data_IF_255629683696
#
_entry.id   IF_255629683696
#
_cell.length_a   1.000
_cell.length_b   1.000
_cell.length_c   1.000
_cell.angle_alpha   90.00
_cell.angle_beta   90.00
_cell.angle_gamma   90.00
#
_symmetry.space_group_name_H-M   'P 1'
#
loop_
_entity.id
_entity.type
_entity.pdbx_description
1 polymer ?
#
# COMPACT_ATOMS: atom_id res chain seq x y z
N UNK A 1 -24.25 -17.13 1.05
CA UNK A 1 -23.52 -16.84 0.69
C UNK A 1 -23.37 -15.76 -0.73
N UNK A 2 -24.69 -15.59 -1.16
CA UNK A 2 -24.58 -14.21 -2.10
C UNK A 2 -24.69 -12.74 -1.19
N UNK A 3 -24.78 -12.62 -0.09
CA UNK A 3 -24.48 -11.69 0.76
C UNK A 3 -23.17 -11.68 1.22
N UNK A 4 -22.57 -12.75 0.95
CA UNK A 4 -20.84 -12.71 1.81
C UNK A 4 -19.92 -12.18 0.39
N UNK A 5 -20.39 -12.59 -0.88
CA UNK A 5 -20.01 -12.07 -2.18
C UNK A 5 -19.71 -10.55 -2.58
N UNK A 6 -21.49 -10.02 -1.99
CA UNK A 6 -21.77 -8.60 -2.60
C UNK A 6 -20.81 -7.54 -1.04
N UNK A 7 -20.37 -8.63 0.20
CA UNK A 7 -19.56 -7.65 1.17
C UNK A 7 -17.59 -8.05 0.82
N UNK A 8 -17.79 -9.19 0.08
CA UNK A 8 -16.65 -8.75 -0.50
C UNK A 8 -16.29 -8.03 -1.57
N UNK A 9 -17.02 -8.06 -2.59
CA UNK A 9 -17.18 -6.59 -3.74
C UNK A 9 -16.69 -5.33 -2.66
N UNK A 10 -17.63 -5.36 -2.19
CA UNK A 10 -17.37 -3.73 -1.50
C UNK A 10 -16.12 -3.55 -0.94
N UNK A 11 -15.84 -5.00 0.06
CA UNK A 11 -14.05 -4.70 0.42
C UNK A 11 -13.38 -4.36 -0.57
N UNK A 12 -13.15 -5.27 -1.92
CA UNK A 12 -12.45 -5.28 -2.93
C UNK A 12 -12.47 -3.84 -3.35
N UNK A 13 -13.56 -3.36 -3.64
CA UNK A 13 -13.60 -1.78 -3.78
C UNK A 13 -13.07 -0.90 -3.10
N UNK A 14 -13.61 -0.59 -1.95
CA UNK A 14 -12.65 0.24 -0.20
C UNK A 14 -11.06 -0.06 -0.87
N UNK A 15 -10.57 -1.43 -0.82
CA UNK A 15 -9.27 -1.93 -0.42
C UNK A 15 -8.68 -1.24 -1.84
N UNK A 16 -9.18 -1.55 -3.43
CA UNK A 16 -8.56 -1.09 -4.88
C UNK A 16 -8.60 0.37 -4.56
N UNK A 17 -9.26 1.62 -4.11
CA UNK A 17 -9.30 2.42 -4.30
C UNK A 17 -8.06 2.86 -3.10
N UNK A 18 -8.31 2.52 -1.98
CA UNK A 18 -7.90 3.36 -0.44
C UNK A 18 -6.19 2.86 -0.41
N UNK A 19 -5.85 2.21 -1.19
CA UNK A 19 -4.57 1.19 -1.15
C UNK A 19 -3.45 2.28 -1.79
N UNK A 20 -3.83 2.54 -2.86
CA UNK A 20 -3.31 3.50 -3.74
C UNK A 20 -3.17 5.11 -3.80
N UNK A 21 -4.28 5.44 -3.42
CA UNK A 21 -4.57 6.67 -2.59
C UNK A 21 -3.97 7.06 -0.90
N UNK A 22 -3.07 7.98 -1.18
CA UNK A 22 -2.27 7.62 0.07
C UNK A 22 -3.13 8.73 1.18
N UNK A 23 -4.25 7.68 1.51
CA UNK A 23 -5.40 7.84 2.34
C UNK A 23 -6.15 6.90 3.54
N UNK A 24 -5.05 6.03 3.38
CA UNK A 24 -5.44 4.65 4.14
C UNK A 24 -6.16 3.69 4.41
N UNK A 25 -5.98 2.78 3.98
CA UNK A 25 -6.83 1.48 3.73
C UNK A 25 -6.78 0.92 5.01
N UNK A 26 -6.17 0.87 5.90
CA UNK A 26 -7.00 0.47 7.51
C UNK A 26 -7.94 1.18 7.85
N UNK A 27 -7.84 2.70 7.55
CA UNK A 27 -9.01 3.27 8.34
C UNK A 27 -10.07 3.60 7.93
N UNK A 28 -10.35 3.23 6.66
CA UNK A 28 -11.47 3.23 5.74
C UNK A 28 -11.65 1.26 5.92
N UNK A 29 -11.06 0.08 6.00
CA UNK A 29 -11.38 -1.17 6.88
C UNK A 29 -12.04 -1.47 7.89
N UNK A 30 -11.34 -0.50 8.95
CA UNK A 30 -12.16 -0.17 10.13
C UNK A 30 -13.29 0.59 9.96
N UNK A 31 -13.67 1.44 9.86
CA UNK A 31 -14.95 1.80 9.53
C UNK A 31 -15.89 1.05 8.80
N UNK A 32 -15.15 0.39 7.34
CA UNK A 32 -16.07 -0.94 6.36
C UNK A 32 -16.87 -1.74 7.72
N UNK A 33 -15.72 -2.01 8.21
CA UNK A 33 -16.19 -3.40 9.33
C UNK A 33 -17.05 -3.24 10.37
N UNK A 34 -17.22 -2.01 10.77
CA UNK A 34 -18.26 -1.75 11.87
C UNK A 34 -19.86 -1.60 11.04
N UNK A 35 -19.85 -1.22 9.72
CA UNK A 35 -21.15 -1.31 8.43
C UNK A 35 -21.60 -2.45 8.26
N UNK A 36 -20.07 -3.37 7.79
CA UNK A 36 -20.50 -4.26 6.72
C UNK A 36 -19.52 -5.65 7.33
N UNK A 37 -20.50 -6.33 8.01
CA UNK A 37 -19.26 -7.75 9.21
C UNK A 37 -19.53 -8.89 7.73
N UNK A 38 -18.32 -9.13 7.41
CA UNK A 38 -18.05 -10.49 6.81
C UNK A 38 -18.67 -11.79 7.99
N UNK A 39 -19.81 -12.65 7.43
CA UNK A 39 -19.73 -13.72 8.08
C UNK A 39 -18.45 -14.98 7.81
N UNK A 40 -17.56 -14.59 8.63
CA UNK A 40 -16.50 -15.32 8.62
C UNK A 40 -15.69 -15.85 9.61
N UNK A 41 -14.50 -16.53 10.08
CA UNK A 41 -13.92 -16.54 11.29
C UNK A 41 -13.17 -15.26 11.37
N UNK A 42 -12.65 -15.38 12.69
CA UNK A 42 -11.77 -13.61 13.09
C UNK A 42 -10.44 -14.43 12.30
N UNK A 43 -9.70 -15.33 12.53
CA UNK A 43 -8.19 -15.59 11.79
C UNK A 43 -8.60 -15.29 10.60
N UNK A 44 -9.83 -15.91 9.88
CA UNK A 44 -9.91 -15.67 8.50
C UNK A 44 -9.98 -14.31 7.77
N UNK A 45 -10.39 -13.43 8.90
CA UNK A 45 -10.99 -12.30 8.35
C UNK A 45 -9.88 -11.26 8.73
N UNK A 46 -8.90 -11.72 9.54
CA UNK A 46 -7.71 -10.38 9.93
C UNK A 46 -6.63 -11.39 8.87
N UNK A 47 -6.31 -12.85 8.06
CA UNK A 47 -5.95 -12.68 7.05
C UNK A 47 -5.85 -12.11 5.61
N UNK A 48 -7.70 -12.10 5.67
CA UNK A 48 -8.36 -11.57 4.63
C UNK A 48 -8.20 -9.95 3.78
N UNK A 49 -7.92 -9.46 5.06
CA UNK A 49 -7.51 -7.86 5.29
C UNK A 49 -6.06 -7.51 4.54
N UNK A 50 -4.91 -8.48 4.54
CA UNK A 50 -3.68 -8.41 4.45
C UNK A 50 -4.07 -9.05 2.85
N UNK A 51 -4.23 -10.53 2.79
CA UNK A 51 -4.18 -11.07 1.22
C UNK A 51 -4.90 -10.48 0.26
N UNK A 52 -6.04 -9.61 0.46
CA UNK A 52 -7.05 -8.79 -0.21
C UNK A 52 -6.07 -7.83 -1.22
N UNK A 53 -5.05 -7.43 -0.80
CA UNK A 53 -4.07 -6.89 -0.96
C UNK A 53 -3.52 -7.17 -2.29
N UNK A 54 -2.88 -8.46 -2.10
CA UNK A 54 -2.49 -9.46 -3.18
C UNK A 54 -3.03 -9.16 -4.84
N UNK A 55 -4.54 -8.84 -4.80
CA UNK A 55 -5.34 -8.54 -5.75
C UNK A 55 -4.70 -6.81 -6.16
N UNK A 56 -4.63 -5.92 -5.31
CA UNK A 56 -4.17 -4.72 -5.98
C UNK A 56 -2.95 -4.49 -6.38
N UNK A 57 -1.88 -5.38 -5.73
CA UNK A 57 -0.74 -5.17 -5.87
C UNK A 57 -0.02 -5.91 -7.56
N UNK A 58 -0.86 -7.01 -7.98
CA UNK A 58 -1.03 -7.23 -9.06
C UNK A 58 -1.32 -6.33 -10.39
N UNK A 59 -2.11 -4.89 -10.04
CA UNK A 59 -2.44 -4.00 -10.81
C UNK A 59 -1.47 -3.37 -10.89
N UNK A 60 -0.24 -3.25 -10.10
CA UNK A 60 0.97 -2.85 -10.24
C UNK A 60 1.99 -3.35 -11.28
N UNK A 61 1.81 -4.76 -10.81
CA UNK A 61 2.53 -5.41 -11.81
C UNK A 61 2.33 -5.82 -13.41
N UNK A 62 0.98 -5.80 -13.70
CA UNK A 62 0.68 -5.49 -15.14
C UNK A 62 0.75 -4.11 -15.64
N UNK A 63 0.41 -2.90 -14.76
CA UNK A 63 0.50 -2.04 -15.48
C UNK A 63 1.98 -1.05 -15.38
N UNK A 64 2.78 -1.65 -14.85
CA UNK A 64 4.11 -1.50 -14.99
C UNK A 64 5.22 -2.55 -15.32
N UNK A 65 4.48 -3.32 -15.87
CA UNK A 65 5.45 -4.49 -16.17
C UNK A 65 6.63 -4.53 -16.69
N UNK A 66 6.36 -3.72 -18.22
CA UNK A 66 8.09 -2.90 -18.93
C UNK A 66 8.99 -2.51 -17.81
N UNK A 67 8.67 -1.68 -16.67
CA UNK A 67 9.42 -1.25 -15.99
C UNK A 67 10.11 -2.21 -14.97
N UNK A 68 8.82 -3.35 -13.96
CA UNK A 68 9.39 -4.14 -13.44
C UNK A 68 9.92 -5.47 -13.79
N UNK A 69 9.70 -5.62 -14.99
CA UNK A 69 10.44 -6.86 -15.35
C UNK A 69 11.76 -6.89 -16.20
N UNK A 70 12.68 -7.47 -15.24
CA UNK A 70 13.90 -7.24 -15.52
C UNK A 70 14.86 -7.29 -16.56
N UNK A 71 14.14 -8.88 -17.73
CA UNK A 71 14.68 -8.83 -18.89
C UNK A 71 14.30 -8.63 -20.18
N UNK A 72 15.10 -8.76 -21.01
CA UNK A 72 14.43 -8.51 -22.35
C UNK A 72 15.70 -9.45 -22.89
N UNK A 73 14.72 -9.67 -23.93
CA UNK A 73 15.23 -10.89 -25.39
C UNK A 73 15.99 -9.72 -26.10
N UNK A 74 17.52 -9.94 -26.24
CA UNK A 74 18.42 -9.36 -27.21
C UNK A 74 18.70 -10.30 -27.98
N UNK A 75 18.92 -9.92 -29.51
CA UNK A 75 18.98 -10.22 -30.79
C UNK A 75 20.95 -10.61 -30.98
N UNK A 76 21.55 -11.71 -30.98
CA UNK A 76 23.05 -12.14 -30.94
C UNK A 76 22.89 -12.70 -32.12
N UNK A 77 24.04 -12.83 -33.01
CA UNK A 77 24.55 -13.43 -34.10
C UNK A 77 24.00 -14.91 -33.96
N UNK A 78 23.79 -15.68 -32.94
CA UNK A 78 23.51 -17.52 -32.32
C UNK A 78 22.04 -17.17 -32.28
N UNK A 79 21.06 -16.26 -31.99
CA UNK A 79 19.80 -16.20 -31.86
C UNK A 79 19.37 -15.28 -30.98
N UNK A 80 17.95 -15.36 -30.22
CA UNK A 80 17.62 -14.98 -29.25
C UNK A 80 18.31 -15.05 -27.72
N UNK A 81 18.85 -13.87 -26.97
CA UNK A 81 19.38 -14.45 -25.70
C UNK A 81 18.79 -13.37 -24.84
N UNK A 82 18.32 -13.92 -23.07
CA UNK A 82 17.86 -13.31 -22.36
C UNK A 82 18.95 -12.21 -21.91
N UNK A 83 18.73 -10.92 -21.84
CA UNK A 83 19.55 -10.25 -21.33
C UNK A 83 18.85 -8.96 -20.20
N UNK A 84 19.49 -8.57 -18.94
CA UNK A 84 19.15 -7.32 -18.30
C UNK A 84 19.30 -6.08 -18.94
N UNK A 85 17.92 -5.50 -18.29
CA UNK A 85 17.75 -4.54 -18.82
C UNK A 85 18.24 -3.23 -17.91
N UNK A 86 19.02 -2.38 -18.80
CA UNK A 86 19.94 -1.20 -17.96
C UNK A 86 19.15 -0.76 -16.52
N UNK A 87 20.21 -0.78 -15.71
CA UNK A 87 19.77 -0.28 -14.27
C UNK A 87 18.09 -1.30 -13.86
N UNK A 88 17.84 -1.62 -14.60
CA UNK A 88 16.79 -3.16 -13.57
C UNK A 88 16.80 -3.66 -12.30
N UNK A 89 18.34 -4.27 -12.08
CA UNK A 89 18.84 -4.85 -11.20
C UNK A 89 19.26 -3.84 -9.99
N UNK A 90 19.69 -2.41 -10.46
CA UNK A 90 19.91 -1.33 -9.36
C UNK A 90 18.50 -1.10 -8.71
N UNK A 91 17.53 -0.87 -9.61
CA UNK A 91 16.58 -0.40 -9.12
C UNK A 91 15.78 -1.93 -8.11
N UNK A 92 15.80 -2.64 -8.56
CA UNK A 92 15.35 -4.06 -7.94
C UNK A 92 16.34 -3.88 -6.20
N UNK A 93 17.45 -3.72 -6.37
CA UNK A 93 17.99 -3.57 -5.07
C UNK A 93 17.80 -2.47 -4.42
N UNK A 94 17.89 -1.16 -4.78
CA UNK A 94 16.99 -0.12 -4.12
C UNK A 94 15.80 -0.41 -3.04
N UNK A 95 14.67 -1.14 -3.87
CA UNK A 95 13.59 -1.64 -3.69
C UNK A 95 13.54 -2.29 -2.43
N UNK A 96 14.42 -3.61 -2.27
CA UNK A 96 14.81 -4.58 -1.36
C UNK A 96 15.41 -3.78 -0.02
N UNK A 97 16.59 -3.24 -0.31
CA UNK A 97 16.99 -2.01 0.46
C UNK A 97 15.97 -1.22 1.28
N UNK A 98 15.25 -0.47 0.85
CA UNK A 98 13.98 0.55 1.22
C UNK A 98 12.84 -0.52 2.04
N UNK A 99 12.84 -1.81 1.60
CA UNK A 99 11.73 -2.75 2.18
C UNK A 99 12.62 -3.47 3.57
N UNK A 100 14.02 -3.07 3.84
CA UNK A 100 14.39 -4.12 5.15
C UNK A 100 13.77 -4.09 6.37
N UNK A 101 14.18 -2.11 6.21
CA UNK A 101 13.80 -1.19 7.62
C UNK A 101 12.44 -2.18 8.66
N UNK A 102 11.16 -2.15 7.64
CA UNK A 102 9.85 -2.22 8.01
C UNK A 102 9.69 -4.02 7.88
N UNK A 103 10.31 -4.49 7.05
CA UNK A 103 10.29 -6.53 6.96
C UNK A 103 10.91 -6.66 8.33
N UNK A 104 11.55 -5.80 8.85
CA UNK A 104 12.47 -6.54 10.31
C UNK A 104 11.40 -5.96 11.46
N UNK A 105 11.10 -5.06 11.31
CA UNK A 105 9.72 -4.43 12.73
C UNK A 105 8.84 -5.15 12.52
N UNK A 106 7.87 -5.11 11.28
CA UNK A 106 7.04 -6.53 11.08
C UNK A 106 6.99 -7.95 11.29
N UNK A 107 8.25 -8.25 11.07
CA UNK A 107 8.46 -10.07 11.01
C UNK A 107 8.28 -9.71 12.92
N UNK A 108 9.24 -8.87 13.33
CA UNK A 108 9.64 -9.06 14.90
C UNK A 108 8.46 -8.65 16.04
N UNK A 109 7.77 -7.27 15.49
CA UNK A 109 6.60 -6.93 16.48
C UNK A 109 5.26 -6.98 15.94
N UNK A 110 4.91 -7.46 14.76
CA UNK A 110 3.31 -7.65 14.28
C UNK A 110 2.57 -7.49 15.15
N UNK A 111 2.39 -8.69 16.19
CA UNK A 111 1.25 -9.34 16.98
C UNK A 111 1.13 -7.93 18.06
N UNK A 112 2.76 -7.34 18.78
CA UNK A 112 2.96 -6.09 19.21
C UNK A 112 1.99 -5.05 19.17
N UNK A 113 2.20 -4.73 17.64
CA UNK A 113 2.02 -3.64 16.83
C UNK A 113 0.52 -3.65 16.97
N UNK A 114 -0.39 -4.97 16.39
CA UNK A 114 -1.50 -4.73 16.52
C UNK A 114 -2.08 -4.66 17.53
N UNK A 115 -1.66 -5.01 18.63
CA UNK A 115 -2.12 -5.29 20.05
C UNK A 115 -2.39 -3.66 20.57
N UNK A 116 -1.50 -2.41 20.47
CA UNK A 116 -1.08 -1.54 21.05
C UNK A 116 -1.91 -0.72 19.72
N UNK A 117 -1.74 -0.45 18.17
CA UNK A 117 -1.82 0.39 17.40
C UNK A 117 -2.97 0.34 16.40
N UNK A 118 -3.33 -1.06 16.36
CA UNK A 118 -4.55 -1.53 15.93
C UNK A 118 -6.09 -1.04 16.38
N UNK A 119 -6.24 0.35 16.66
CA UNK A 119 -7.58 0.32 17.24
C UNK A 119 -8.47 1.68 16.36
N UNK A 120 -9.33 1.97 16.65
CA UNK A 120 -9.73 3.83 16.26
C UNK A 120 -9.17 4.70 16.32
N UNK A 121 -8.69 4.64 17.70
CA UNK A 121 -8.27 6.39 18.22
C UNK A 121 -6.72 6.25 17.63
N UNK A 122 -5.70 5.08 17.77
CA UNK A 122 -4.49 5.52 17.13
C UNK A 122 -4.39 5.67 15.92
N UNK A 123 -5.62 4.79 14.78
CA UNK A 123 -5.17 4.81 13.55
C UNK A 123 -6.30 5.86 13.63
N UNK A 124 -7.01 6.85 13.80
CA UNK A 124 -7.45 8.47 13.81
C UNK A 124 -6.15 9.34 13.87
N UNK A 125 -5.78 9.34 14.58
CA UNK A 125 -4.54 10.08 15.46
C UNK A 125 -3.38 9.91 14.14
N UNK A 126 -3.24 9.00 13.67
CA UNK A 126 -1.72 8.93 12.41
C UNK A 126 -2.77 9.54 11.33
N UNK A 127 -4.00 9.50 10.83
CA UNK A 127 -4.69 9.85 9.75
C UNK A 127 -4.56 11.78 9.89
N UNK A 128 -4.52 11.94 10.99
CA UNK A 128 -4.69 13.30 11.03
C UNK A 128 -3.14 14.00 11.27
N UNK A 129 -2.37 13.26 11.86
CA UNK A 129 -0.96 13.77 11.80
C UNK A 129 -0.39 13.54 10.20
N UNK A 130 -0.85 12.77 9.50
CA UNK A 130 0.29 12.14 8.13
C UNK A 130 -0.48 13.25 7.15
N UNK A 131 -1.88 13.18 7.46
CA UNK A 131 -2.78 14.52 7.16
C UNK A 131 -2.18 15.60 6.96
N UNK A 132 -1.76 16.53 7.95
CA UNK A 132 -1.21 17.47 8.46
C UNK A 132 0.21 17.61 8.08
N UNK A 133 0.67 16.74 7.83
CA UNK A 133 2.18 16.52 7.40
C UNK A 133 2.23 16.47 5.59
N UNK A 134 1.39 15.96 5.26
CA UNK A 134 1.16 16.09 3.39
C UNK A 134 1.27 17.37 3.03
N UNK A 135 0.14 18.60 4.17
CA UNK A 135 -0.42 19.91 3.81
C UNK A 135 0.99 20.56 3.63
N UNK A 136 1.69 19.92 5.62
CA UNK A 136 2.92 20.86 5.42
C UNK A 136 4.27 20.72 4.16
N UNK A 137 4.59 20.19 4.04
CA UNK A 137 5.38 19.27 3.45
C UNK A 137 5.09 19.84 1.21
N UNK A 138 3.60 19.53 0.79
CA UNK A 138 3.44 20.06 -0.03
C UNK A 138 3.75 21.46 -0.46
N UNK A 139 2.78 22.46 1.11
CA UNK A 139 3.19 24.15 1.03
C UNK A 139 4.62 24.39 1.28
N UNK A 140 5.52 23.64 1.81
CA UNK A 140 6.94 23.66 1.56
C UNK A 140 7.61 24.08 0.52
N UNK A 141 7.33 22.77 -0.39
CA UNK A 141 8.01 22.67 -1.68
C UNK A 141 7.40 22.75 -2.83
N UNK A 142 6.38 23.90 -2.80
CA UNK A 142 5.81 24.98 -3.56
C UNK A 142 6.55 25.87 -4.06
N UNK A 143 6.90 25.53 -5.57
CA UNK A 143 7.62 26.45 -6.42
C UNK A 143 9.13 25.81 -6.49
N UNK A 144 9.43 24.68 -5.52
CA UNK A 144 10.45 23.74 -5.71
C UNK A 144 10.82 23.19 -7.08
N UNK A 145 12.11 22.98 -7.64
CA UNK A 145 12.29 22.30 -8.51
C UNK A 145 12.37 21.13 -8.15
N UNK A 146 12.46 19.87 -8.39
CA UNK A 146 12.35 18.33 -8.04
C UNK A 146 13.80 18.11 -8.58
N UNK A 147 14.90 17.84 -7.28
CA UNK A 147 15.85 17.10 -8.13
C UNK A 147 16.12 15.74 -9.00
N UNK A 148 15.06 15.50 -7.89
CA UNK A 148 14.58 13.62 -8.56
C UNK A 148 13.79 13.65 -9.35
N UNK A 149 13.71 13.13 -10.53
CA UNK A 149 13.22 13.42 -12.12
C UNK A 149 12.57 12.13 -12.83
N UNK A 150 13.02 10.98 -12.05
CA UNK A 150 13.19 9.70 -12.79
C UNK A 150 13.66 8.70 -12.19
N UNK A 151 12.85 7.32 -12.05
CA UNK A 151 13.03 6.01 -11.30
C UNK A 151 14.89 5.90 -11.16
N UNK A 152 15.86 6.39 -12.58
CA UNK A 152 16.68 5.98 -12.13
C UNK A 152 17.53 7.02 -11.44
N UNK A 153 17.30 7.99 -11.12
CA UNK A 153 18.14 9.14 -10.70
C UNK A 153 17.45 8.76 -8.87
N UNK A 154 17.24 7.67 -8.47
CA UNK A 154 17.04 7.44 -6.84
C UNK A 154 17.89 6.47 -6.66
N UNK A 155 18.74 7.07 -5.95
CA UNK A 155 19.84 6.81 -5.34
C UNK A 155 19.84 5.74 -3.80
N UNK A 156 20.70 5.34 -3.42
CA UNK A 156 20.78 4.55 -2.26
C UNK A 156 20.61 4.99 -1.13
N UNK A 157 21.12 6.32 -0.99
CA UNK A 157 20.65 6.86 0.20
C UNK A 157 19.07 7.53 0.01
N UNK A 158 18.56 7.67 -0.75
CA UNK A 158 17.36 8.12 -1.10
C UNK A 158 16.22 6.87 -0.91
N UNK A 159 16.39 5.83 -1.61
CA UNK A 159 15.63 4.40 -0.93
C UNK A 159 15.53 4.40 0.28
N UNK A 160 16.95 4.09 1.52
CA UNK A 160 17.26 4.12 2.49
C UNK A 160 16.01 5.10 3.11
N UNK A 161 16.19 6.19 3.18
CA UNK A 161 15.42 7.51 3.76
C UNK A 161 13.67 7.09 3.04
N UNK A 162 13.19 6.72 2.13
CA UNK A 162 12.18 6.50 1.69
C UNK A 162 11.66 5.13 2.68
N UNK A 163 12.76 4.03 2.60
CA UNK A 163 12.33 2.76 3.72
C UNK A 163 12.30 3.14 4.77
N UNK A 164 12.54 4.01 5.77
CA UNK A 164 12.46 4.92 6.78
C UNK A 164 11.50 5.03 7.11
N UNK A 165 10.23 6.19 6.06
CA UNK A 165 9.02 6.23 6.30
C UNK A 165 8.27 5.04 5.82
N UNK A 166 8.83 4.28 5.57
CA UNK A 166 8.01 3.03 4.92
C UNK A 166 8.04 2.33 6.54
N UNK A 167 9.03 1.94 7.64
CA UNK A 167 9.14 1.57 8.47
C UNK A 167 8.15 2.40 9.69
N UNK A 168 7.91 3.64 9.54
CA UNK A 168 6.76 4.79 10.33
C UNK A 168 5.58 4.00 10.00
N UNK A 169 4.86 4.31 8.59
CA UNK A 169 3.79 3.07 8.28
C UNK A 169 3.49 2.02 8.92
N UNK A 170 4.79 1.08 9.10
CA UNK A 170 4.62 -0.43 9.39
C UNK A 170 4.07 -0.65 11.00
N UNK A 171 4.81 0.66 11.35
CA UNK A 171 4.58 0.63 13.17
C UNK A 171 3.45 0.97 13.71
N UNK A 172 2.70 2.42 12.57
CA UNK A 172 1.65 3.42 13.12
C UNK A 172 0.72 3.31 12.17
N UNK A 173 -0.26 2.09 12.12
CA UNK A 173 -1.60 1.53 11.05
C UNK A 173 -2.18 2.65 11.65
N UNK A 174 -3.11 3.52 10.13
CA UNK A 174 -3.66 4.63 9.89
C UNK A 174 -2.51 5.61 9.24
N UNK A 175 -1.43 5.26 9.44
CA UNK A 175 -0.29 6.16 8.24
C UNK A 175 -0.53 6.18 6.90
N UNK A 176 -1.01 4.56 6.65
CA UNK A 176 -0.80 4.62 5.26
C UNK A 176 0.59 4.20 4.08
N UNK A 177 1.09 3.23 3.81
CA UNK A 177 2.32 3.22 3.78
C UNK A 177 2.49 3.94 1.82
N UNK A 178 1.89 3.90 1.17
CA UNK A 178 2.01 5.34 0.24
C UNK A 178 1.87 6.14 0.51
N UNK A 179 1.03 7.02 1.36
CA UNK A 179 1.30 7.95 2.67
C UNK A 179 2.51 8.35 2.76
N UNK A 180 3.29 7.42 3.89
CA UNK A 180 4.41 7.82 4.42
C UNK A 180 5.72 7.64 2.98
N UNK A 181 5.70 7.17 2.16
CA UNK A 181 6.69 6.75 1.52
C UNK A 181 6.79 8.24 0.64
N UNK A 182 5.49 8.45 -0.30
CA UNK A 182 5.78 9.73 -0.95
C UNK A 182 6.08 10.81 -0.15
N UNK A 183 5.38 10.80 1.41
CA UNK A 183 5.89 12.33 1.77
C UNK A 183 7.77 12.09 2.43
N UNK A 184 8.28 11.07 2.46
CA UNK A 184 9.70 10.85 2.60
C UNK A 184 10.31 10.98 1.00
N UNK A 185 9.90 10.75 0.31
CA UNK A 185 10.51 11.14 -0.99
C UNK A 185 10.08 12.44 -1.63
N UNK A 186 9.14 12.99 -1.61
CA UNK A 186 8.80 14.29 -1.34
C UNK A 186 10.25 15.29 -0.72
N UNK A 187 9.60 14.91 0.77
CA UNK A 187 11.16 15.96 1.38
C UNK A 187 12.42 15.98 0.64
N UNK A 188 13.25 14.84 0.48
CA UNK A 188 14.07 14.97 -0.44
C UNK A 188 14.33 14.93 -1.76
N UNK A 189 13.09 15.68 -2.37
CA UNK A 189 13.15 16.40 -3.02
C UNK A 189 12.84 15.31 -4.68
N UNK A 190 12.45 14.09 -4.60
CA UNK A 190 11.94 13.67 -5.61
C UNK A 190 10.54 13.65 -6.33
N UNK A 191 10.10 13.81 -7.15
CA UNK A 191 8.89 14.49 -7.92
C UNK A 191 8.20 13.71 -7.78
N UNK A 192 6.67 14.32 -7.73
CA UNK A 192 5.35 13.39 -6.94
C UNK A 192 5.01 11.92 -7.92
N UNK A 193 4.98 12.23 -9.51
CA UNK A 193 5.28 11.10 -10.30
C UNK A 193 6.01 10.04 -9.91
N UNK A 194 7.08 10.38 -9.95
CA UNK A 194 8.32 9.62 -9.22
C UNK A 194 8.22 9.16 -7.81
N UNK A 195 7.87 9.48 -7.32
CA UNK A 195 7.32 9.37 -5.69
C UNK A 195 6.48 8.25 -5.74
N UNK A 196 5.09 8.49 -5.88
CA UNK A 196 4.11 7.84 -6.42
C UNK A 196 4.39 6.43 -7.13
N UNK A 197 5.66 6.36 -8.30
CA UNK A 197 5.84 4.98 -8.84
C UNK A 197 6.65 4.36 -8.02
N UNK A 198 7.50 4.81 -7.84
CA UNK A 198 8.60 4.33 -6.65
C UNK A 198 7.84 3.46 -5.40
N UNK A 199 7.32 4.19 -4.76
CA UNK A 199 6.07 3.67 -3.63
C UNK A 199 5.31 2.74 -4.35
N UNK A 200 4.71 2.48 -5.42
CA UNK A 200 3.84 1.30 -5.76
C UNK A 200 5.17 0.07 -6.72
N UNK A 201 6.24 0.27 -6.75
CA UNK A 201 6.68 -0.73 -6.53
C UNK A 201 7.66 -1.09 -5.52
N UNK A 202 7.61 -0.19 -4.31
CA UNK A 202 7.71 -1.07 -2.78
C UNK A 202 7.05 -1.53 -2.72
N UNK A 203 5.85 -1.33 -2.99
CA UNK A 203 3.93 -2.86 -2.47
C UNK A 203 4.63 -4.01 -2.90
N UNK A 204 5.19 -4.04 -4.22
CA UNK A 204 5.39 -5.34 -4.13
C UNK A 204 5.66 -6.25 -3.62
N UNK A 205 7.11 -5.86 -3.38
CA UNK A 205 7.86 -6.69 -2.27
C UNK A 205 7.11 -7.12 -0.65
N UNK A 206 6.49 -6.13 -0.64
CA UNK A 206 6.25 -5.50 1.04
C UNK A 206 4.78 -6.80 1.44
N UNK A 207 3.63 -6.21 1.03
CA UNK A 207 2.65 -6.95 -0.12
C UNK A 207 2.61 -7.84 -0.27
N UNK A 208 3.20 -8.75 -0.62
CA UNK A 208 3.66 -10.09 -1.28
C UNK A 208 3.90 -10.83 0.43
N UNK A 209 5.20 -10.15 0.68
CA UNK A 209 5.67 -10.89 2.08
C UNK A 209 4.84 -10.63 2.99
N UNK A 210 3.76 -10.00 3.31
CA UNK A 210 2.75 -9.68 4.51
C UNK A 210 2.16 -10.58 4.21
N UNK A 211 1.23 -10.91 3.01
CA UNK A 211 0.15 -12.01 2.37
C UNK A 211 0.88 -13.51 2.63
N UNK A 212 1.95 -13.41 2.51
CA UNK A 212 3.08 -14.54 2.96
C UNK A 212 2.56 -15.05 4.40
N UNK A 213 3.52 -14.41 5.24
CA UNK A 213 3.16 -14.24 6.42
C UNK A 213 1.42 -14.52 7.18
N UNK A 214 1.12 -13.96 6.84
CA UNK A 214 -0.55 -13.87 7.23
C UNK A 214 -1.38 -15.31 6.52
N UNK A 215 -0.86 -16.09 5.67
CA UNK A 215 -1.39 -17.27 5.02
C UNK A 215 -0.52 -17.92 5.97
N UNK A 216 0.19 -17.89 5.60
CA UNK A 216 1.57 -19.44 7.08
C UNK A 216 1.08 -19.07 8.18
N UNK A 217 0.71 -18.10 8.72
CA UNK A 217 0.27 -18.31 10.00
C UNK A 217 -1.09 -18.98 10.79
N UNK A 218 -2.26 -18.06 9.22
CA UNK A 218 -3.27 -19.15 9.39
C UNK A 218 -3.25 -20.18 8.82
N UNK A 219 -2.47 -20.65 8.31
CA UNK A 219 -2.22 -22.15 8.16
C UNK A 219 -1.38 -22.77 9.38
N UNK A 220 -1.21 -22.18 10.14
CA UNK A 220 -0.26 -22.67 11.38
C UNK A 220 -1.32 -23.04 12.28
N UNK A 221 -2.77 -22.55 12.53
CA UNK A 221 -3.52 -22.90 13.40
C UNK A 221 -4.30 -23.97 12.83
N UNK A 222 -3.89 -24.27 12.04
CA UNK A 222 -4.64 -25.69 11.56
C UNK A 222 -6.07 -25.76 11.13
N UNK A 223 -6.53 -24.50 10.40
CA UNK A 223 -8.03 -24.04 10.44
C UNK A 223 -7.64 -24.50 8.57
N UNK A 224 -8.76 -24.77 7.90
CA UNK A 224 -8.87 -24.96 6.52
C UNK A 224 -10.08 -24.39 6.14
N UNK A 225 -10.12 -23.24 4.77
CA UNK A 225 -11.13 -22.09 4.54
C UNK A 225 -12.03 -22.99 4.24
N UNK A 226 -13.40 -22.65 4.83
CA UNK A 226 -14.39 -22.79 3.80
C UNK A 226 -14.81 -22.68 2.74
N UNK A 227 -15.76 -23.27 1.80
CA UNK A 227 -15.93 -22.67 0.53
C UNK A 227 -16.37 -21.23 0.23
N UNK A 228 -17.04 -20.77 1.35
CA UNK A 228 -17.61 -19.12 1.77
C UNK A 228 -16.46 -18.54 1.30
N UNK A 229 -15.29 -18.90 2.45
CA UNK A 229 -13.90 -18.09 2.77
C UNK A 229 -13.40 -17.86 1.59
N UNK A 230 -13.28 -19.39 0.62
CA UNK A 230 -12.57 -19.43 -0.18
C UNK A 230 -12.54 -18.14 -1.39
N UNK A 231 -14.54 -18.08 -1.71
CA UNK A 231 -15.11 -17.31 -2.68
C UNK A 231 -14.63 -15.96 -2.13
N UNK A 232 -15.14 -15.50 -0.80
CA UNK A 232 -15.01 -14.18 -0.37
C UNK A 232 -13.29 -13.42 -0.64
N UNK A 233 -12.53 -14.31 -0.71
CA UNK A 233 -11.32 -13.97 -0.48
C UNK A 233 -10.75 -13.88 -2.29
N UNK A 234 -11.34 -14.93 -3.43
CA UNK A 234 -11.38 -14.39 -4.13
C UNK A 234 -11.52 -13.42 -5.21
N UNK A 235 -13.33 -13.07 -4.61
CA UNK A 235 -13.77 -12.13 -5.05
C UNK A 235 -13.61 -11.02 -4.55
N UNK A 236 -13.00 -10.82 -3.45
CA UNK A 236 -12.39 -9.47 -2.98
C UNK A 236 -10.83 -9.05 -3.64
N UNK A 237 -10.02 -10.32 -4.11
CA UNK A 237 -8.76 -10.08 -4.98
C UNK A 237 -9.03 -9.77 -6.29
N UNK A 238 -9.92 -10.50 -6.70
CA UNK A 238 -10.31 -9.39 -8.17
C UNK A 238 -11.03 -8.27 -8.55
N UNK A 239 -11.71 -8.06 -7.11
CA UNK A 239 -12.28 -6.61 -7.48
C UNK A 239 -11.17 -5.21 -6.85
N UNK A 240 -10.11 -6.01 -6.11
CA UNK A 240 -9.47 -4.97 -5.73
C UNK A 240 -8.63 -4.94 -7.03
N UNK A 241 -8.37 -5.80 -7.58
CA UNK A 241 -7.34 -5.89 -8.68
C UNK A 241 -7.99 -4.46 -9.48
N UNK A 242 -9.11 -5.17 -10.12
CA UNK A 242 -9.62 -4.44 -11.16
C UNK A 242 -9.90 -3.03 -10.98
N UNK A 243 -10.29 -2.60 -9.57
CA UNK A 243 -10.37 -1.29 -9.18
C UNK A 243 -8.92 -0.60 -9.25
N UNK A 244 -7.66 -1.20 -8.45
CA UNK A 244 -6.75 -0.94 -8.26
C UNK A 244 -5.98 -0.54 -9.71
N UNK A 245 -6.38 -1.11 -10.42
CA UNK A 245 -6.47 -0.74 -12.19
C UNK A 245 -6.73 0.52 -12.59
N UNK A 246 -7.78 0.71 -12.07
CA UNK A 246 -8.11 2.79 -12.68
C UNK A 246 -7.93 3.28 -11.48
N UNK A 247 -7.66 3.55 -10.67
CA UNK A 247 -7.59 3.84 -9.40
C UNK A 247 -5.12 4.72 -9.91
N UNK A 248 -4.63 3.72 -10.35
CA UNK A 248 -3.32 3.64 -10.15
C UNK A 248 -3.54 5.21 -11.42
N UNK A 249 -4.65 4.16 -12.48
CA UNK A 249 -4.02 5.56 -13.65
C UNK A 249 -4.70 6.69 -13.08
N UNK A 250 -5.88 7.05 -12.93
CA UNK A 250 -6.11 7.91 -12.22
C UNK A 250 -5.42 9.12 -11.37
N UNK A 251 -4.89 8.18 -10.57
CA UNK A 251 -3.57 8.61 -9.59
C UNK A 251 -2.28 9.57 -10.57
N UNK A 252 -1.67 8.91 -11.24
CA UNK A 252 -0.69 9.19 -12.03
C UNK A 252 -0.91 10.02 -12.81
N UNK A 253 -2.22 10.18 -13.60
CA UNK A 253 -2.89 10.94 -13.83
C UNK A 253 -3.11 12.58 -13.52
N UNK A 254 -3.74 12.60 -12.43
CA UNK A 254 -3.92 13.63 -11.38
C UNK A 254 -2.71 14.12 -10.64
N UNK A 255 -1.95 13.54 -10.03
CA UNK A 255 -0.42 14.28 -9.12
C UNK A 255 0.07 14.98 -10.39
N UNK A 256 0.42 14.54 -12.28
CA UNK A 256 0.72 15.59 -13.07
C UNK A 256 0.71 17.00 -12.80
N UNK A 257 -0.73 17.32 -12.42
CA UNK A 257 -1.18 18.46 -12.54
C UNK A 257 -1.58 19.23 -10.69
N UNK A 258 -1.67 18.32 -10.01
CA UNK A 258 -2.49 18.50 -8.61
C UNK A 258 -1.03 18.01 -7.79
N UNK A 259 -1.17 18.61 -6.50
CA UNK A 259 -0.47 18.25 -5.53
C UNK A 259 -1.15 17.66 -4.35
N UNK A 260 -1.14 16.85 -3.63
CA UNK A 260 -1.13 15.93 -2.44
C UNK A 260 -2.12 16.17 -1.31
N UNK A 261 -2.06 17.83 -1.07
CA UNK A 261 -2.93 18.32 -0.39
C UNK A 261 -4.15 17.68 -0.33
N UNK A 262 -4.84 17.89 -1.05
CA UNK A 262 -6.45 17.24 -1.29
C UNK A 262 -6.46 15.59 -0.39
N UNK A 263 -5.96 14.99 -0.62
CA UNK A 263 -5.68 13.72 0.23
C UNK A 263 -4.99 13.98 1.58
N UNK A 264 -4.73 14.80 2.20
CA UNK A 264 -4.20 15.41 3.45
C UNK A 264 -5.76 15.87 4.13
N UNK A 265 -6.14 16.39 3.12
CA UNK A 265 -7.63 17.46 3.81
C UNK A 265 -8.34 16.30 4.02
N UNK A 266 -8.59 15.24 3.24
CA UNK A 266 -9.53 13.94 3.88
C UNK A 266 -9.04 13.26 4.63
N UNK A 267 -7.73 12.86 4.86
CA UNK A 267 -7.17 12.01 5.90
C UNK A 267 -7.43 12.88 7.31
N UNK A 268 -7.71 13.85 7.06
CA UNK A 268 -7.71 14.82 8.75
C UNK A 268 -9.65 14.75 8.84
N UNK A 269 -10.05 15.13 7.66
CA UNK A 269 -11.89 15.13 8.06
C UNK A 269 -11.85 13.26 8.09
N UNK A 270 -11.55 12.12 7.47
CA UNK A 270 -11.42 10.97 8.17
C UNK A 270 -11.26 10.37 9.18
N UNK A 271 -9.82 11.18 9.94
CA UNK A 271 -9.81 10.61 11.71
C UNK A 271 -10.58 11.20 11.93
N UNK A 272 -11.21 12.78 11.64
CA UNK A 272 -12.15 13.08 13.11
C UNK A 272 -13.41 12.70 12.87
N UNK A 273 -13.80 11.86 11.56
CA UNK A 273 -15.31 11.13 11.96
C UNK A 273 -14.62 9.47 12.58
N UNK A 274 -13.66 8.72 12.48
CA UNK A 274 -13.26 8.03 13.16
C UNK A 274 -13.32 8.18 14.73
N UNK A 275 -12.63 9.26 15.26
CA UNK A 275 -12.33 9.66 16.31
C UNK A 275 -14.50 9.30 16.79
N UNK A 276 -15.23 10.84 16.19
CA UNK A 276 -16.89 10.88 16.48
C UNK A 276 -17.24 9.47 16.42
N UNK A 277 -17.18 8.67 15.28
CA UNK A 277 -17.73 7.21 14.92
C UNK A 277 -17.55 6.74 16.30
N UNK A 278 -16.36 6.57 17.41
CA UNK A 278 -15.81 5.94 18.18
C UNK A 278 -16.18 5.45 19.78
N UNK A 279 -16.78 7.11 20.02
CA UNK A 279 -17.68 7.45 21.05
C UNK A 279 -18.92 6.88 20.80
N UNK A 280 -19.45 6.28 19.25
CA UNK A 280 -20.54 5.89 19.26
C UNK A 280 -21.03 4.38 19.03
N UNK A 281 -19.95 4.30 18.28
CA UNK A 281 -19.86 2.78 17.98
C UNK A 281 -19.32 1.35 18.92
N UNK A 282 -18.24 2.12 19.65
CA UNK A 282 -17.12 1.05 20.36
C UNK A 282 -17.38 1.58 21.46
#
# INVERSE_FOLDING_TARGET
>A
MLLEILKAILFGIVEGITEWLPISSTGHMILLDQVVKLNVSADFYKMFQVVIQLGAIMAVVILFWNKLWPFYMKKTNSGKKAAWKDGALAMWIKIIIACIPAAIVGLIFDDKIDELFYHPIPVAIALIVVGIVFIVVENAKKGSRPAIRSIGEITYKAAIIIGLFQLIAAVFPGTSRSGATIIGALIIGVSRSVAAEFTFFLAVPVMFGASLLKIAKYAAVGMAMTGTERVVLIVGCLVAFFVSVFVIKFLMGYIKKHDFKVFGVYRIILGIAVIALSFVLF
#
